data_IF_339672329028
#
_entry.id   IF_339672329028
#
_cell.length_a   1.000
_cell.length_b   1.000
_cell.length_c   1.000
_cell.angle_alpha   90.00
_cell.angle_beta   90.00
_cell.angle_gamma   90.00
#
_symmetry.space_group_name_H-M   'P 1'
#
loop_
_entity.id
_entity.type
_entity.pdbx_description
1 polymer ?
#
# COMPACT_ATOMS: atom_id res chain seq x y z
N UNK A 1 -10.07 6.82 -9.26
CA UNK A 1 -9.26 6.69 -7.98
C UNK A 1 -8.36 6.01 -7.64
N UNK A 2 -7.23 5.58 -7.23
CA UNK A 2 -6.08 4.50 -6.92
C UNK A 2 -6.77 4.20 -5.60
N UNK A 3 -7.15 2.91 -4.77
CA UNK A 3 -7.00 3.19 -3.53
C UNK A 3 -6.35 1.37 -3.39
N UNK A 4 -5.57 1.41 -2.02
CA UNK A 4 -5.43 -0.08 -1.78
C UNK A 4 -6.56 -0.59 -0.73
N UNK A 5 -7.48 -1.20 -0.50
CA UNK A 5 -8.75 -1.77 0.37
C UNK A 5 -8.11 -3.50 1.10
N UNK A 6 -8.32 -3.64 2.16
CA UNK A 6 -8.86 -4.90 2.47
C UNK A 6 -10.63 -5.06 2.80
N UNK A 7 -10.68 -6.28 2.39
CA UNK A 7 -12.05 -6.60 2.61
C UNK A 7 -12.34 -7.91 3.15
N UNK A 8 -13.64 -8.27 3.86
CA UNK A 8 -13.47 -9.71 4.81
C UNK A 8 -13.88 -10.35 3.67
N UNK A 9 -13.78 -11.76 3.52
CA UNK A 9 -14.01 -12.54 2.71
C UNK A 9 -15.42 -12.79 2.47
N UNK A 10 -16.00 -12.97 3.78
CA UNK A 10 -17.44 -13.29 4.20
C UNK A 10 -18.60 -12.09 3.84
N UNK A 11 -17.93 -11.06 4.64
CA UNK A 11 -18.67 -10.03 4.88
C UNK A 11 -17.76 -8.53 3.83
N UNK A 12 -18.21 -8.37 2.46
CA UNK A 12 -17.40 -7.56 1.69
C UNK A 12 -18.05 -6.36 2.13
N UNK A 13 -18.55 -5.67 2.79
CA UNK A 13 -18.91 -4.72 3.36
C UNK A 13 -18.10 -3.82 4.37
N UNK A 14 -17.50 -4.88 5.28
CA UNK A 14 -16.73 -4.56 6.18
C UNK A 14 -15.26 -4.80 5.70
N UNK A 15 -14.39 -3.31 5.87
CA UNK A 15 -13.02 -2.91 5.34
C UNK A 15 -12.33 -3.70 6.90
N UNK A 16 -11.64 -4.63 6.30
CA UNK A 16 -10.41 -5.13 7.23
C UNK A 16 -9.43 -4.02 7.62
N UNK A 17 -8.85 -3.01 6.54
CA UNK A 17 -7.70 -2.18 6.74
C UNK A 17 -8.36 -1.01 6.55
N UNK A 18 -7.95 0.23 6.93
CA UNK A 18 -7.66 1.63 6.49
C UNK A 18 -7.38 1.54 5.16
N UNK A 19 -8.60 2.27 4.80
CA UNK A 19 -8.22 2.45 3.06
C UNK A 19 -6.59 3.31 2.78
N UNK A 20 -5.97 2.60 1.75
CA UNK A 20 -5.00 3.79 1.63
C UNK A 20 -5.21 4.46 0.37
N UNK A 21 -4.97 5.76 -0.09
CA UNK A 21 -5.90 6.45 -0.77
C UNK A 21 -4.48 7.71 -1.54
N UNK A 22 -4.93 8.30 -2.83
CA UNK A 22 -4.82 9.05 -3.24
C UNK A 22 -3.73 10.58 -2.34
N UNK A 23 -2.97 11.08 -2.51
CA UNK A 23 -1.80 11.31 -3.28
C UNK A 23 -0.66 9.56 -3.38
N UNK A 24 -0.97 8.85 -2.24
CA UNK A 24 0.24 8.07 -2.30
C UNK A 24 -0.18 7.21 -2.60
N UNK A 25 -1.11 6.53 -3.57
CA UNK A 25 -1.44 5.52 -4.45
C UNK A 25 -1.87 6.02 -6.23
N UNK A 26 -0.72 5.91 -6.52
CA UNK A 26 -1.40 6.23 -8.39
C UNK A 26 -1.41 5.05 -9.18
N UNK A 27 -0.52 4.51 -9.29
CA UNK A 27 -0.16 3.44 -10.25
C UNK A 27 0.15 2.26 -9.80
N UNK A 28 -0.68 1.07 -9.00
CA UNK A 28 -0.09 0.07 -8.07
C UNK A 28 -0.52 -1.61 -9.09
N UNK A 29 1.00 -1.97 -9.51
CA UNK A 29 1.14 -2.99 -10.11
C UNK A 29 1.34 -4.23 -8.94
N UNK A 30 1.71 -4.47 -8.01
CA UNK A 30 1.90 -5.03 -6.74
C UNK A 30 1.55 -5.04 -5.12
N UNK A 31 1.20 -6.12 -4.97
CA UNK A 31 1.07 -5.63 -3.44
C UNK A 31 1.11 -6.92 -2.50
N UNK A 32 2.35 -6.78 -1.42
CA UNK A 32 2.32 -7.89 -0.72
C UNK A 32 2.17 -7.51 0.88
N UNK A 33 1.98 -8.67 1.82
CA UNK A 33 1.73 -7.73 3.40
C UNK A 33 2.24 -8.88 4.05
N UNK A 34 3.01 -8.54 5.25
CA UNK A 34 3.43 -8.88 6.39
C UNK A 34 3.13 -9.05 7.53
N UNK A 35 2.52 -10.27 7.80
CA UNK A 35 1.55 -10.46 8.77
C UNK A 35 2.02 -10.41 10.29
N UNK A 36 3.81 -10.67 10.42
CA UNK A 36 4.32 -10.50 11.73
C UNK A 36 4.38 -8.65 12.14
N UNK A 37 4.85 -7.90 10.94
CA UNK A 37 4.87 -6.60 11.50
C UNK A 37 3.11 -5.94 11.11
N UNK A 38 2.13 -6.65 10.58
CA UNK A 38 1.09 -5.73 10.00
C UNK A 38 1.46 -4.67 9.01
N UNK A 39 2.10 -4.69 8.24
CA UNK A 39 2.37 -3.96 6.83
C UNK A 39 2.09 -4.67 5.55
N UNK A 40 1.33 -3.59 4.76
CA UNK A 40 1.14 -3.68 3.73
C UNK A 40 2.89 -3.14 2.70
N UNK A 41 3.00 -3.45 1.90
CA UNK A 41 4.04 -3.10 0.99
C UNK A 41 3.52 -2.95 -0.31
N UNK A 42 3.85 -2.03 -1.28
CA UNK A 42 3.15 -1.78 -3.08
C UNK A 42 4.27 -1.65 -3.56
N UNK A 43 4.33 -1.94 -4.74
CA UNK A 43 4.96 -1.44 -5.64
C UNK A 43 4.51 -0.02 -6.73
N UNK A 44 4.60 1.01 -6.54
CA UNK A 44 3.84 1.88 -7.44
C UNK A 44 4.83 2.48 -8.79
N UNK A 45 4.98 2.02 -10.35
CA UNK A 45 5.35 2.04 -10.86
C UNK A 45 5.92 3.62 -11.80
N UNK A 46 4.34 4.39 -11.52
CA UNK A 46 4.32 5.83 -12.00
C UNK A 46 5.24 6.62 -11.13
N UNK A 47 5.28 6.56 -9.94
CA UNK A 47 6.02 7.19 -9.00
C UNK A 47 7.75 6.39 -8.43
N UNK A 48 7.67 5.38 -9.80
CA UNK A 48 9.03 4.32 -9.19
C UNK A 48 9.22 4.23 -8.09
N UNK A 49 8.33 3.95 -7.34
CA UNK A 49 8.73 3.63 -5.57
C UNK A 49 8.18 1.94 -5.11
N UNK A 50 8.84 1.70 -4.17
CA UNK A 50 8.29 0.73 -3.09
C UNK A 50 8.02 1.75 -1.85
N UNK A 51 6.65 1.35 -1.21
CA UNK A 51 6.20 2.03 -0.16
C UNK A 51 5.81 0.89 0.78
N UNK A 52 5.82 1.25 1.96
CA UNK A 52 4.84 0.49 2.97
C UNK A 52 4.22 1.43 3.82
N UNK A 53 3.10 0.53 4.10
CA UNK A 53 2.47 1.10 6.07
C UNK A 53 1.74 -0.02 6.32
N UNK A 54 1.36 0.62 7.82
CA UNK A 54 1.03 -0.67 8.48
C UNK A 54 -0.76 -0.26 8.16
N UNK A 55 -1.19 -1.62 8.64
CA UNK A 55 -2.91 -1.85 7.90
C UNK A 55 -3.53 -1.02 8.67
N UNK A 56 -3.52 -0.09 9.43
CA UNK A 56 -4.34 0.88 10.27
C UNK A 56 -4.04 2.13 9.89
N UNK A 57 -3.27 1.98 8.61
CA UNK A 57 -3.18 3.50 7.54
C UNK A 57 -2.00 4.47 8.16
N UNK A 58 -1.21 3.98 9.37
CA UNK A 58 -0.06 4.54 9.83
C UNK A 58 1.36 4.53 9.55
N UNK A 59 2.37 5.20 9.63
CA UNK A 59 3.91 4.42 9.24
C UNK A 59 3.73 4.55 7.69
N UNK A 60 3.56 5.46 6.43
CA UNK A 60 4.06 5.69 5.51
C UNK A 60 5.56 6.06 5.06
N UNK A 61 6.14 5.23 4.67
CA UNK A 61 7.27 5.61 4.54
C UNK A 61 7.96 4.48 2.76
N UNK A 62 8.43 5.11 2.20
CA UNK A 62 8.71 4.44 0.83
C UNK A 62 9.99 4.28 1.18
N UNK A 63 10.79 2.76 1.09
CA UNK A 63 11.53 1.67 1.54
C UNK A 63 12.51 2.15 0.38
N UNK A 64 11.85 2.46 -1.20
CA UNK A 64 12.84 1.95 -2.24
C UNK A 64 12.54 3.14 -3.15
N UNK A 65 13.27 4.21 -3.73
CA UNK A 65 12.80 4.94 -4.88
C UNK A 65 13.97 4.82 -5.73
N UNK A 66 13.16 4.33 -7.22
CA UNK A 66 14.32 4.10 -8.28
C UNK A 66 14.69 5.57 -8.75
N UNK A 67 14.18 6.65 -8.32
CA UNK A 67 14.94 7.71 -8.96
C UNK A 67 16.41 8.16 -8.40
N UNK A 68 16.80 7.29 -7.62
CA UNK A 68 18.69 7.80 -6.37
C UNK A 68 19.11 6.99 -7.38
N UNK A 69 19.62 6.68 -8.94
CA UNK A 69 20.73 6.46 -9.29
C UNK A 69 21.25 7.65 -10.55
N UNK A 70 22.43 8.61 -9.80
CA UNK A 70 22.75 9.64 -10.78
C UNK A 70 22.11 10.72 -10.98
#
# INVERSE_FOLDING_TARGET
RSEIRGVDIDNPYMNVMTALTVPDIDDVTVVDYDALEERIYWADVKTQTIKRAFINGTGLQTVISGGESR
#
